data_IF_887282336086
#
_entry.id   IF_887282336086
#
_cell.length_a   1.000
_cell.length_b   1.000
_cell.length_c   1.000
_cell.angle_alpha   90.00
_cell.angle_beta   90.00
_cell.angle_gamma   90.00
#
_symmetry.space_group_name_H-M   'P 1'
#
loop_
_entity.id
_entity.type
_entity.pdbx_description
1 polymer ?
#
# COMPACT_ATOMS: atom_id res chain seq x y z
N UNK A 1 37.80 -60.22 -0.55
CA UNK A 1 37.62 -59.64 -1.34
C UNK A 1 36.69 -58.55 -0.57
N UNK A 2 36.74 -57.67 0.69
CA UNK A 2 35.61 -56.96 1.65
C UNK A 2 36.25 -55.03 0.94
N UNK A 3 34.40 -55.09 0.35
CA UNK A 3 34.05 -53.84 -0.35
C UNK A 3 33.26 -53.20 0.51
N UNK A 4 34.13 -51.81 1.17
CA UNK A 4 33.66 -51.15 1.82
C UNK A 4 32.92 -50.23 1.17
N UNK A 5 31.96 -49.54 2.03
CA UNK A 5 30.40 -48.97 1.14
C UNK A 5 31.27 -47.34 1.76
N UNK A 6 31.07 -46.47 1.29
CA UNK A 6 31.62 -44.84 1.47
C UNK A 6 30.10 -44.12 1.76
N UNK A 7 29.71 -44.41 2.51
CA UNK A 7 28.42 -43.31 2.71
C UNK A 7 28.53 -41.86 2.71
N UNK A 8 28.59 -40.96 1.71
CA UNK A 8 28.78 -39.76 1.58
C UNK A 8 27.46 -38.72 2.01
N UNK A 9 27.57 -38.56 3.02
CA UNK A 9 26.42 -37.49 3.83
C UNK A 9 26.78 -35.93 3.08
N UNK A 10 25.45 -36.11 2.20
CA UNK A 10 25.24 -34.52 1.71
C UNK A 10 24.76 -33.77 2.47
N UNK A 11 25.32 -33.07 3.29
CA UNK A 11 24.85 -31.96 3.89
C UNK A 11 24.12 -30.68 3.22
N UNK A 12 22.86 -30.98 2.75
CA UNK A 12 22.22 -29.68 2.19
C UNK A 12 22.22 -28.86 3.23
N UNK A 13 23.42 -27.11 3.10
CA UNK A 13 23.19 -26.58 4.14
C UNK A 13 21.75 -26.05 3.07
N UNK A 14 20.48 -25.67 3.62
CA UNK A 14 19.64 -24.82 3.10
C UNK A 14 20.17 -23.15 3.69
N UNK A 15 20.42 -22.54 3.08
CA UNK A 15 20.84 -20.85 2.81
C UNK A 15 19.74 -20.31 2.87
N UNK A 16 19.12 -20.29 4.51
CA UNK A 16 17.67 -19.47 4.52
C UNK A 16 18.35 -18.35 3.84
N UNK A 17 18.23 -17.28 2.75
CA UNK A 17 18.24 -15.81 1.98
C UNK A 17 17.63 -15.30 3.20
N UNK A 18 18.08 -14.73 4.44
CA UNK A 18 17.45 -13.93 4.98
C UNK A 18 16.93 -12.60 4.43
N UNK A 19 15.96 -12.35 4.37
CA UNK A 19 15.81 -10.96 3.05
C UNK A 19 16.63 -10.08 4.22
N UNK A 20 17.68 -9.10 2.62
CA UNK A 20 18.30 -8.10 3.43
C UNK A 20 17.36 -6.90 3.64
N UNK A 21 17.77 -6.73 5.40
CA UNK A 21 17.07 -5.60 5.71
C UNK A 21 17.60 -3.87 5.16
N UNK A 22 16.52 -3.11 4.48
CA UNK A 22 16.64 -1.92 4.06
C UNK A 22 17.61 -1.11 5.02
N UNK A 23 18.42 -0.51 3.67
CA UNK A 23 19.35 0.79 5.11
C UNK A 23 18.69 2.26 4.37
N UNK A 24 18.08 2.69 4.86
CA UNK A 24 17.46 3.86 5.02
C UNK A 24 18.28 5.45 5.01
N UNK A 25 18.38 6.58 4.30
CA UNK A 25 19.36 7.25 4.18
C UNK A 25 19.26 7.97 5.79
N UNK A 26 18.14 7.90 6.11
CA UNK A 26 17.85 8.80 7.33
C UNK A 26 16.95 7.67 8.53
N UNK A 27 16.39 7.97 10.12
CA UNK A 27 16.04 7.30 11.08
C UNK A 27 16.22 5.79 10.91
N UNK A 28 15.61 4.90 11.32
CA UNK A 28 16.15 3.33 11.90
C UNK A 28 14.89 2.68 11.09
N UNK A 29 15.13 1.47 10.64
CA UNK A 29 14.30 -0.10 10.14
C UNK A 29 14.39 -1.19 11.45
N UNK A 30 13.07 -1.25 11.71
CA UNK A 30 13.34 -2.66 12.81
C UNK A 30 12.10 -3.38 11.46
N UNK A 31 13.01 -4.42 11.48
CA UNK A 31 11.85 -5.47 10.86
C UNK A 31 10.99 -6.67 11.48
N UNK A 32 10.05 -6.79 11.25
CA UNK A 32 8.82 -7.79 12.27
C UNK A 32 9.07 -9.19 11.20
N UNK A 33 9.26 -10.21 11.26
CA UNK A 33 9.18 -11.33 10.30
C UNK A 33 8.31 -12.23 10.81
N UNK A 34 7.91 -12.94 9.78
CA UNK A 34 6.88 -14.04 10.11
C UNK A 34 5.42 -14.14 10.12
N UNK A 35 4.75 -12.46 10.25
CA UNK A 35 3.54 -11.84 10.51
C UNK A 35 2.45 -12.77 9.58
N UNK A 36 1.62 -13.05 9.67
CA UNK A 36 0.51 -14.36 8.85
C UNK A 36 -0.59 -13.93 9.55
N UNK A 37 -1.27 -14.50 8.49
CA UNK A 37 -3.17 -14.64 9.17
C UNK A 37 -3.95 -15.13 8.42
N UNK A 38 -4.64 -16.04 9.14
CA UNK A 38 -5.30 -17.15 8.38
C UNK A 38 -4.84 -18.08 6.50
N UNK A 39 -5.39 -17.04 5.92
CA UNK A 39 -4.88 -17.64 4.46
C UNK A 39 -3.93 -16.47 4.10
N UNK A 40 -3.58 -15.28 4.55
CA UNK A 40 -2.60 -14.49 3.83
C UNK A 40 -1.18 -15.03 4.43
N UNK A 41 -0.20 -15.17 3.64
CA UNK A 41 1.24 -15.91 3.46
C UNK A 41 1.99 -15.18 4.53
N UNK A 42 2.98 -15.36 5.35
CA UNK A 42 4.19 -14.85 6.26
C UNK A 42 4.62 -13.77 5.38
N UNK A 43 4.87 -12.56 5.74
CA UNK A 43 5.69 -11.47 5.15
C UNK A 43 6.65 -10.32 6.19
N UNK A 44 7.41 -10.09 5.74
CA UNK A 44 7.93 -9.03 6.36
C UNK A 44 7.11 -7.70 6.72
N UNK A 45 7.36 -7.17 7.57
CA UNK A 45 6.83 -5.44 7.84
C UNK A 45 7.94 -4.50 8.42
N UNK A 46 8.57 -3.56 7.46
CA UNK A 46 10.04 -2.88 7.57
C UNK A 46 9.22 -1.80 8.28
N UNK A 47 9.32 -1.30 9.96
CA UNK A 47 8.74 -0.13 10.27
C UNK A 47 10.24 0.74 10.58
N UNK A 48 9.72 2.10 10.06
CA UNK A 48 10.49 2.79 9.64
C UNK A 48 10.43 4.02 10.96
N UNK A 49 11.23 4.01 11.80
CA UNK A 49 10.96 5.00 13.22
C UNK A 49 12.03 6.17 12.43
N UNK A 50 11.68 7.65 12.52
CA UNK A 50 11.93 9.00 12.68
C UNK A 50 13.63 9.38 13.22
N UNK A 51 13.76 10.51 12.99
CA UNK A 51 15.26 10.09 12.81
C UNK A 51 15.50 10.60 14.74
N UNK A 52 14.06 11.45 15.26
CA UNK A 52 14.10 11.85 16.51
C UNK A 52 13.15 11.24 17.56
N UNK A 53 12.73 9.37 17.27
CA UNK A 53 12.48 8.68 17.61
C UNK A 53 12.94 8.53 19.41
N UNK A 54 14.16 8.44 19.36
CA UNK A 54 14.86 7.99 20.57
C UNK A 54 14.94 8.89 21.54
N UNK A 55 14.50 10.45 20.95
CA UNK A 55 15.38 11.77 21.20
C UNK A 55 14.33 12.04 22.57
N UNK A 56 13.32 11.74 22.45
CA UNK A 56 11.83 11.84 24.07
C UNK A 56 11.22 10.53 23.61
N UNK A 57 11.11 9.42 24.95
CA UNK A 57 10.69 8.69 24.49
C UNK A 57 9.16 8.73 25.17
N UNK A 58 8.55 9.71 25.39
CA UNK A 58 7.04 9.89 26.04
C UNK A 58 6.33 10.48 24.44
N UNK A 59 7.13 10.71 23.95
CA UNK A 59 6.70 11.27 22.27
C UNK A 59 5.80 10.68 21.59
N UNK A 60 4.37 10.29 21.48
CA UNK A 60 4.22 9.40 20.13
C UNK A 60 3.90 10.48 18.96
N UNK A 61 3.71 9.38 17.59
CA UNK A 61 3.80 9.53 16.39
C UNK A 61 2.77 8.74 15.59
N UNK A 62 2.45 9.77 14.44
CA UNK A 62 1.30 9.26 13.55
C UNK A 62 2.00 7.97 12.92
N UNK A 63 1.16 7.34 12.28
CA UNK A 63 1.31 6.15 11.62
C UNK A 63 0.70 6.02 9.86
N UNK A 64 1.75 5.82 9.15
CA UNK A 64 1.54 5.37 7.90
C UNK A 64 1.77 4.00 7.50
N UNK A 65 0.61 3.60 7.14
CA UNK A 65 0.54 1.95 6.54
C UNK A 65 0.79 2.43 5.16
N UNK A 66 2.01 1.56 4.45
CA UNK A 66 2.03 1.72 2.84
C UNK A 66 2.38 0.31 2.22
N UNK A 67 1.99 -0.24 1.37
CA UNK A 67 2.26 -1.24 0.59
C UNK A 67 3.16 -1.28 -0.16
N UNK A 68 3.69 -2.33 -0.74
CA UNK A 68 4.63 -3.11 -1.35
C UNK A 68 5.87 -2.08 -0.60
N UNK A 69 6.12 -2.48 0.66
CA UNK A 69 7.25 -2.07 1.51
C UNK A 69 8.74 -2.13 1.34
N UNK A 70 9.18 -3.30 0.03
CA UNK A 70 10.08 -3.58 -0.07
C UNK A 70 10.72 -2.16 -1.31
N UNK A 71 9.50 -1.50 -1.97
CA UNK A 71 9.86 -0.57 -2.73
C UNK A 71 10.12 0.66 -1.75
N UNK A 72 10.37 1.24 -0.29
CA UNK A 72 10.16 2.25 0.13
C UNK A 72 11.19 2.80 1.03
N UNK A 73 11.95 2.21 0.81
CA UNK A 73 13.28 2.92 1.52
C UNK A 73 14.78 2.30 0.99
N UNK A 74 15.34 1.45 0.51
CA UNK A 74 16.16 1.28 -0.18
C UNK A 74 16.07 0.59 -1.98
N UNK A 75 16.53 1.84 -2.78
CA UNK A 75 17.00 1.15 -4.39
C UNK A 75 17.89 -0.46 -4.03
N UNK A 76 18.40 -0.81 -3.85
CA UNK A 76 18.71 -2.11 -3.73
C UNK A 76 17.69 -3.27 -3.59
N UNK A 77 16.66 -3.13 -3.19
CA UNK A 77 15.67 -4.26 -2.68
C UNK A 77 14.67 -3.88 -3.51
N UNK A 78 14.28 -2.54 -4.11
CA UNK A 78 13.16 -2.71 -4.72
C UNK A 78 12.99 -3.10 -6.45
N UNK A 79 11.81 -3.43 -6.58
CA UNK A 79 12.17 -3.97 -7.61
C UNK A 79 12.34 -3.46 -9.15
N UNK A 80 12.49 -2.48 -9.55
CA UNK A 80 13.18 -1.76 -10.77
C UNK A 80 14.71 -1.12 -10.10
N UNK A 81 15.05 -0.99 -9.12
CA UNK A 81 16.27 -0.67 -8.46
C UNK A 81 15.80 1.02 -8.41
N UNK A 82 14.41 1.31 -7.81
CA UNK A 82 13.88 2.67 -7.78
C UNK A 82 13.05 2.43 -6.63
N UNK A 83 13.74 3.11 -5.35
CA UNK A 83 12.82 3.52 -4.31
C UNK A 83 11.78 4.91 -4.36
N UNK A 84 10.84 4.90 -3.32
CA UNK A 84 9.99 5.79 -3.25
C UNK A 84 10.51 6.69 -2.56
N UNK A 85 11.85 7.01 -1.57
CA UNK A 85 12.58 7.68 -1.43
C UNK A 85 11.61 8.32 0.61
N UNK A 86 11.19 6.98 0.94
CA UNK A 86 10.29 7.99 1.85
C UNK A 86 10.63 8.42 2.93
N UNK A 87 11.45 8.08 3.69
CA UNK A 87 12.51 8.17 4.88
C UNK A 87 13.33 10.04 4.24
N UNK A 88 13.55 9.90 3.24
CA UNK A 88 14.51 10.89 2.82
C UNK A 88 13.31 12.29 2.52
N UNK A 89 12.28 12.00 1.89
CA UNK A 89 11.28 12.87 1.93
C UNK A 89 10.18 13.52 3.20
N UNK A 90 10.26 12.33 3.74
CA UNK A 90 9.65 12.67 5.46
C UNK A 90 10.30 13.16 6.47
N UNK A 91 11.60 13.15 6.48
CA UNK A 91 12.89 13.93 7.23
C UNK A 91 13.41 15.00 6.79
N UNK A 92 12.98 15.61 5.39
CA UNK A 92 13.14 16.96 5.08
C UNK A 92 12.42 17.59 4.94
N UNK A 93 10.43 16.89 5.24
CA UNK A 93 9.62 18.09 5.30
C UNK A 93 9.25 18.30 6.77
N UNK A 94 9.52 17.15 7.39
CA UNK A 94 9.63 16.93 9.21
C UNK A 94 10.74 18.43 9.65
N UNK A 95 11.46 18.52 9.16
CA UNK A 95 12.59 18.91 9.26
C UNK A 95 12.48 20.81 8.77
N UNK A 96 11.73 21.23 7.82
CA UNK A 96 11.17 22.42 7.91
C UNK A 96 9.62 22.70 8.39
N UNK A 97 9.38 22.00 9.15
CA UNK A 97 8.62 21.98 9.84
C UNK A 97 7.08 22.05 8.92
N UNK A 98 7.16 21.11 7.94
CA UNK A 98 6.15 21.19 7.20
C UNK A 98 4.90 20.25 7.22
N UNK A 99 5.58 19.12 8.10
CA UNK A 99 4.80 17.53 8.64
C UNK A 99 5.01 17.69 9.97
N UNK A 100 4.57 17.04 10.46
CA UNK A 100 4.86 16.00 11.73
C UNK A 100 5.74 14.75 11.51
N UNK A 101 6.78 14.63 12.41
CA UNK A 101 7.69 13.44 11.96
C UNK A 101 6.53 12.16 12.30
N UNK A 102 6.49 11.21 11.75
CA UNK A 102 5.70 9.96 11.63
C UNK A 102 6.50 8.62 11.84
N UNK A 103 5.87 7.55 12.05
CA UNK A 103 6.27 6.10 11.75
C UNK A 103 5.54 5.78 10.41
N UNK A 104 6.76 4.76 9.49
CA UNK A 104 6.29 4.23 8.05
C UNK A 104 6.02 2.88 8.36
N UNK A 105 5.25 1.62 8.49
CA UNK A 105 4.93 1.13 8.15
C UNK A 105 4.59 0.01 6.80
N UNK A 106 5.60 -0.15 6.64
CA UNK A 106 6.05 -0.85 5.06
C UNK A 106 5.70 -2.43 4.90
N UNK A 107 5.00 -2.51 4.35
CA UNK A 107 4.39 -3.84 4.41
C UNK A 107 4.75 -4.39 2.61
N UNK A 108 5.68 -5.22 3.30
CA UNK A 108 6.03 -6.50 2.17
C UNK A 108 4.77 -7.39 1.16
N UNK A 109 4.71 -7.33 0.18
CA UNK A 109 3.90 -7.99 -0.81
C UNK A 109 4.20 -9.54 -0.57
N UNK A 110 3.64 -10.31 -0.98
CA UNK A 110 3.83 -11.50 -1.34
C UNK A 110 3.59 -12.23 -2.66
N UNK A 111 4.20 -12.96 -3.18
CA UNK A 111 3.59 -14.03 -4.33
C UNK A 111 2.11 -13.89 -4.91
N UNK A 112 1.38 -13.64 -3.82
CA UNK A 112 -0.10 -13.24 -3.91
C UNK A 112 -0.69 -11.71 -4.08
N UNK A 113 0.75 -10.64 -4.31
CA UNK A 113 0.22 -9.58 -4.46
C UNK A 113 -1.35 -9.05 -5.35
N UNK A 114 -1.24 -9.57 -6.30
CA UNK A 114 -2.34 -9.41 -7.11
C UNK A 114 -3.94 -9.63 -6.59
N UNK A 115 -3.94 -11.24 -6.19
CA UNK A 115 -5.23 -11.62 -5.17
C UNK A 115 -5.43 -10.82 -3.57
N UNK A 116 -4.40 -10.59 -3.09
CA UNK A 116 -4.25 -9.66 -1.75
C UNK A 116 -4.79 -7.95 -2.39
N UNK A 117 -4.53 -7.76 -3.23
CA UNK A 117 -4.85 -6.32 -3.43
C UNK A 117 -6.04 -6.05 -4.40
N UNK A 118 -6.89 -7.56 -4.75
CA UNK A 118 -7.91 -7.19 -5.82
C UNK A 118 -9.11 -6.78 -4.88
N UNK A 119 -9.75 -5.82 -4.91
CA UNK A 119 -11.14 -5.71 -4.03
C UNK A 119 -12.08 -6.82 -4.60
N UNK A 120 -12.42 -7.95 -3.22
CA UNK A 120 -13.20 -8.70 -3.21
C UNK A 120 -14.77 -8.82 -3.19
N UNK A 121 -15.21 -7.45 -3.11
CA UNK A 121 -16.99 -7.83 -3.13
C UNK A 121 -17.37 -7.04 -3.91
N UNK A 122 -16.99 -6.11 -5.16
CA UNK A 122 -16.91 -5.62 -6.57
C UNK A 122 -16.75 -7.15 -7.30
N UNK A 123 -15.80 -7.98 -6.90
CA UNK A 123 -15.53 -8.74 -8.06
C UNK A 123 -16.71 -10.03 -7.82
N UNK A 124 -16.63 -10.45 -6.97
CA UNK A 124 -18.14 -11.14 -6.77
C UNK A 124 -19.27 -10.83 -7.65
N UNK A 125 -19.60 -9.39 -7.51
CA UNK A 125 -20.68 -8.50 -8.00
C UNK A 125 -20.49 -8.89 -9.67
N UNK A 126 -19.57 -8.93 -10.11
CA UNK A 126 -19.52 -9.25 -11.65
C UNK A 126 -19.59 -10.42 -12.21
N UNK A 127 -20.38 -10.59 -13.78
CA UNK A 127 -20.56 -11.80 -14.08
C UNK A 127 -19.12 -12.78 -14.20
N UNK A 128 -19.56 -13.91 -14.57
CA UNK A 128 -18.76 -15.26 -14.43
C UNK A 128 -17.36 -14.91 -15.35
N UNK A 129 -18.23 -14.33 -16.65
CA UNK A 129 -17.10 -14.08 -17.61
C UNK A 129 -15.57 -13.10 -17.17
N UNK A 130 -16.41 -11.85 -16.68
CA UNK A 130 -15.45 -11.03 -16.21
C UNK A 130 -14.72 -11.19 -14.73
N UNK A 131 -15.00 -11.90 -13.82
CA UNK A 131 -14.31 -12.85 -13.03
C UNK A 131 -13.40 -13.63 -13.82
N UNK A 132 -13.72 -14.78 -14.84
CA UNK A 132 -12.68 -15.63 -15.41
C UNK A 132 -11.50 -14.36 -15.88
N UNK A 133 -12.08 -13.50 -16.72
CA UNK A 133 -10.83 -12.77 -17.39
C UNK A 133 -9.57 -12.51 -16.39
N UNK A 134 -10.31 -12.09 -15.23
CA UNK A 134 -9.40 -11.52 -13.49
C UNK A 134 -8.67 -12.68 -13.23
N UNK A 135 -9.19 -13.99 -13.17
CA UNK A 135 -8.26 -14.97 -12.61
C UNK A 135 -7.48 -15.51 -13.74
N UNK A 136 -7.65 -15.32 -15.06
CA UNK A 136 -6.92 -15.81 -15.59
C UNK A 136 -5.86 -14.87 -16.25
N UNK A 137 -5.72 -13.52 -16.09
CA UNK A 137 -5.21 -12.35 -15.99
C UNK A 137 -4.27 -12.27 -14.98
N UNK A 138 -4.45 -12.63 -13.39
CA UNK A 138 -4.10 -12.61 -12.10
C UNK A 138 -3.83 -13.78 -11.54
N UNK A 139 -3.85 -14.86 -11.61
CA UNK A 139 -3.80 -16.24 -11.51
C UNK A 139 -4.04 -16.74 -10.30
N UNK A 140 -5.74 -16.02 -9.88
CA UNK A 140 -6.28 -16.82 -8.97
C UNK A 140 -7.58 -15.45 -8.61
N UNK A 141 -8.40 -16.26 -7.37
CA UNK A 141 -9.22 -15.25 -6.97
C UNK A 141 -9.11 -14.17 -6.08
N UNK A 142 -9.75 -12.96 -5.34
CA UNK A 142 -9.44 -12.29 -4.68
C UNK A 142 -9.30 -13.01 -3.00
N UNK A 143 -8.42 -12.44 -2.52
CA UNK A 143 -7.82 -12.22 -0.89
C UNK A 143 -7.82 -11.25 -0.54
N UNK A 144 -8.76 -9.73 -1.08
CA UNK A 144 -8.08 -8.91 -0.43
C UNK A 144 -9.09 -8.56 1.50
N UNK A 145 -10.40 -9.36 1.39
CA UNK A 145 -10.65 -9.38 2.25
C UNK A 145 -9.86 -9.74 3.23
N UNK A 146 -9.25 -10.96 3.60
CA UNK A 146 -8.23 -12.06 4.42
C UNK A 146 -7.16 -10.99 4.82
N UNK A 147 -6.64 -10.31 3.34
CA UNK A 147 -5.64 -9.08 3.47
C UNK A 147 -5.68 -7.88 4.84
N UNK A 148 -6.78 -7.24 4.56
CA UNK A 148 -7.51 -6.14 4.92
C UNK A 148 -7.79 -6.75 6.56
N UNK A 149 -8.08 -7.80 6.94
CA UNK A 149 -8.43 -8.72 8.34
C UNK A 149 -6.88 -8.55 8.69
N UNK A 150 -6.18 -8.73 8.30
CA UNK A 150 -5.06 -8.95 8.59
C UNK A 150 -4.44 -7.51 9.15
N UNK A 151 -4.41 -6.69 8.17
CA UNK A 151 -4.42 -5.60 8.67
C UNK A 151 -4.85 -4.53 9.83
N UNK A 152 -6.24 -4.94 10.10
CA UNK A 152 -6.98 -4.65 11.56
C UNK A 152 -6.65 -5.16 12.67
N UNK A 153 -6.92 -6.43 12.26
CA UNK A 153 -6.96 -7.41 13.45
C UNK A 153 -5.58 -8.23 14.14
N UNK A 154 -4.46 -7.92 13.43
CA UNK A 154 -2.68 -8.30 13.27
C UNK A 154 -2.13 -7.65 13.73
N UNK A 155 -2.05 -6.65 12.29
CA UNK A 155 -0.82 -5.75 12.02
C UNK A 155 -0.99 -4.70 13.13
N UNK A 156 -2.02 -3.79 12.97
CA UNK A 156 -2.38 -2.62 13.65
C UNK A 156 -2.23 -2.62 15.16
N UNK A 157 -2.71 -3.98 15.71
CA UNK A 157 -2.87 -4.00 17.09
C UNK A 157 -1.48 -4.23 17.31
N UNK A 158 -0.41 -4.76 16.42
CA UNK A 158 1.14 -5.33 17.08
C UNK A 158 1.80 -4.20 17.11
N UNK A 159 1.76 -2.82 15.81
CA UNK A 159 2.16 -1.70 15.83
C UNK A 159 1.76 -0.82 16.56
N UNK A 160 0.74 -0.92 16.97
CA UNK A 160 0.62 -0.07 18.78
C UNK A 160 1.11 -0.21 20.05
N UNK A 161 1.08 -1.77 20.09
CA UNK A 161 1.78 -2.45 21.30
C UNK A 161 3.47 -2.07 21.51
N UNK A 162 3.82 -2.12 20.09
CA UNK A 162 5.55 -2.24 19.72
C UNK A 162 6.24 -1.05 19.60
N UNK A 163 5.19 -0.68 19.16
CA UNK A 163 5.80 1.37 18.51
C UNK A 163 4.73 2.61 19.51
N UNK A 164 5.54 3.75 19.37
CA UNK A 164 4.75 4.63 20.37
C UNK A 164 4.10 5.53 19.33
N UNK A 165 3.00 4.81 19.03
CA UNK A 165 2.04 5.29 17.90
C UNK A 165 1.19 6.35 18.76
N UNK A 166 0.29 7.27 18.02
CA UNK A 166 -0.93 7.96 18.67
C UNK A 166 -1.91 6.29 17.74
N UNK A 167 -2.63 6.03 18.40
CA UNK A 167 -3.46 4.75 18.84
C UNK A 167 -4.73 4.85 17.94
N UNK A 168 -5.18 6.23 17.89
CA UNK A 168 -6.44 6.58 17.52
C UNK A 168 -6.87 6.91 16.22
N UNK A 169 -7.54 6.82 15.42
CA UNK A 169 -7.88 7.08 13.68
C UNK A 169 -7.07 8.28 12.98
N UNK A 170 -7.51 9.25 13.72
CA UNK A 170 -6.97 10.53 13.07
C UNK A 170 -5.73 10.84 13.22
N UNK A 171 -4.98 9.93 13.27
CA UNK A 171 -3.35 9.71 13.18
C UNK A 171 -2.63 8.54 12.52
N UNK A 172 -3.31 7.74 11.87
CA UNK A 172 -3.72 6.68 10.94
C UNK A 172 -3.63 6.72 9.47
N UNK A 173 -3.36 6.68 8.49
CA UNK A 173 -3.18 6.63 7.30
C UNK A 173 -2.50 5.53 6.71
N UNK A 174 -3.34 5.18 5.47
CA UNK A 174 -2.80 4.13 4.44
C UNK A 174 -2.47 4.56 2.94
N UNK A 175 -1.62 3.94 2.51
CA UNK A 175 -0.75 4.22 0.81
C UNK A 175 -0.60 3.36 0.33
N UNK A 176 -0.81 3.50 -0.65
CA UNK A 176 -0.14 2.57 -1.82
C UNK A 176 -0.19 3.15 -3.40
N UNK A 177 0.56 2.70 -4.76
CA UNK A 177 0.52 2.85 -5.92
C UNK A 177 -0.03 1.77 -6.63
N UNK A 178 -0.63 1.81 -7.65
CA UNK A 178 -1.22 0.56 -8.49
C UNK A 178 -2.15 -0.17 -7.74
N UNK A 179 -1.93 -1.45 -7.79
CA UNK A 179 -3.20 -2.33 -6.94
C UNK A 179 -3.02 -1.81 -5.52
N UNK A 180 -1.79 -1.43 -4.95
CA UNK A 180 -1.58 -1.08 -4.04
C UNK A 180 -2.57 0.26 -3.59
N UNK A 181 -2.98 1.12 -4.49
CA UNK A 181 -3.98 2.01 -4.35
C UNK A 181 -4.98 1.82 -4.59
N UNK A 182 -5.54 1.10 -4.87
CA UNK A 182 -6.84 -0.09 -4.94
C UNK A 182 -7.04 -0.43 -3.94
N UNK A 183 -6.01 -1.39 -3.38
CA UNK A 183 -6.10 -1.92 -1.87
C UNK A 183 -6.51 -1.07 -1.19
N UNK A 184 -5.72 0.16 -0.72
CA UNK A 184 -5.40 1.52 0.24
C UNK A 184 -7.21 2.12 0.37
N UNK A 185 -7.80 2.17 -1.08
CA UNK A 185 -9.33 2.71 -1.61
C UNK A 185 -9.98 2.02 -1.09
N UNK A 186 -9.77 0.14 -0.84
CA UNK A 186 -10.69 -0.35 -0.66
C UNK A 186 -10.90 -0.98 0.86
N UNK A 187 -9.47 -0.76 1.41
CA UNK A 187 -9.35 -0.59 3.04
C UNK A 187 -10.41 0.37 3.63
N UNK A 188 -10.00 1.61 3.19
CA UNK A 188 -10.77 2.59 3.44
C UNK A 188 -11.80 2.69 3.99
N UNK A 189 -12.70 2.56 2.65
CA UNK A 189 -14.31 2.02 2.90
C UNK A 189 -14.19 0.92 3.32
N UNK A 190 -13.93 -0.20 3.73
CA UNK A 190 -14.66 -1.11 4.06
C UNK A 190 -14.15 -0.93 6.12
N UNK A 191 -12.85 -0.03 5.93
CA UNK A 191 -12.79 0.18 7.58
C UNK A 191 -12.51 1.62 8.12
N UNK A 192 -13.92 2.15 7.67
CA UNK A 192 -13.86 3.85 7.75
C UNK A 192 -13.36 4.13 9.69
N UNK A 193 -13.41 3.64 10.06
CA UNK A 193 -13.19 3.87 11.93
C UNK A 193 -11.85 3.70 12.27
N UNK A 194 -11.02 3.16 11.22
CA UNK A 194 -9.36 2.84 11.03
C UNK A 194 -7.96 3.48 11.10
N UNK A 195 -8.98 4.28 10.00
CA UNK A 195 -7.81 5.22 9.02
C UNK A 195 -8.49 6.76 8.82
N UNK A 196 -7.52 7.77 8.72
CA UNK A 196 -8.22 8.77 8.34
C UNK A 196 -8.12 9.77 7.37
N UNK A 197 -7.09 9.08 5.88
CA UNK A 197 -6.69 9.21 4.91
C UNK A 197 -6.27 8.48 4.12
N UNK A 198 -6.58 7.92 2.72
CA UNK A 198 -6.00 7.22 2.14
C UNK A 198 -5.71 7.84 0.92
N UNK A 199 -4.19 7.44 0.61
CA UNK A 199 -4.11 7.77 -0.76
C UNK A 199 -3.38 6.47 -1.57
N UNK A 200 -4.16 6.67 -2.95
CA UNK A 200 -4.25 5.51 -3.75
C UNK A 200 -3.99 6.50 -5.21
N UNK A 201 -2.37 6.11 -4.97
CA UNK A 201 -1.39 6.93 -6.06
C UNK A 201 -1.67 5.84 -7.33
N UNK A 202 -1.52 6.45 -8.27
CA UNK A 202 -1.67 5.80 -9.97
C UNK A 202 -2.28 4.44 -9.80
N UNK A 203 -3.99 4.78 -9.55
CA UNK A 203 -4.92 3.34 -8.87
C UNK A 203 -5.22 2.48 -10.21
N UNK A 204 -4.72 1.33 -10.08
CA UNK A 204 -4.77 0.57 -11.19
C UNK A 204 -6.43 -0.16 -11.37
N UNK A 205 -7.43 0.88 -11.91
CA UNK A 205 -8.67 0.62 -11.97
C UNK A 205 -9.08 -0.73 -12.59
N UNK A 206 -8.18 -0.53 -14.12
CA UNK A 206 -8.14 -2.35 -14.79
C UNK A 206 -8.27 -3.71 -14.30
N UNK A 207 -7.13 -3.55 -13.35
CA UNK A 207 -6.93 -5.08 -12.57
C UNK A 207 -6.31 -5.47 -13.30
N UNK A 208 -6.53 -5.65 -14.31
CA UNK A 208 -5.96 -6.65 -15.31
C UNK A 208 -4.56 -5.82 -16.20
N UNK A 209 -3.83 -6.38 -16.51
CA UNK A 209 -2.44 -5.90 -17.64
C UNK A 209 -2.62 -6.39 -19.13
N UNK A 210 -3.11 -7.07 -18.97
CA UNK A 210 -3.33 -7.42 -21.01
C UNK A 210 -4.45 -7.11 -21.81
N UNK A 211 -5.45 -6.65 -21.02
CA UNK A 211 -6.09 -5.76 -21.48
C UNK A 211 -6.99 -5.02 -20.19
N UNK A 212 -7.21 -4.16 -21.30
CA UNK A 212 -8.61 -2.61 -20.58
C UNK A 212 -9.58 -3.05 -20.85
N UNK A 213 -10.69 -3.68 -19.84
CA UNK A 213 -11.86 -3.81 -20.11
C UNK A 213 -12.76 -2.96 -19.35
N UNK A 214 -13.40 -2.10 -20.08
CA UNK A 214 -13.97 -0.88 -18.91
C UNK A 214 -14.71 -1.32 -18.09
N UNK A 215 -15.28 -2.70 -18.18
CA UNK A 215 -16.39 -3.33 -17.24
C UNK A 215 -16.26 -3.86 -16.10
N UNK A 216 -14.81 -4.16 -15.79
CA UNK A 216 -14.00 -4.04 -14.64
C UNK A 216 -14.01 -2.86 -13.47
N UNK A 217 -13.36 -1.72 -14.46
CA UNK A 217 -13.46 -0.52 -13.48
C UNK A 217 -14.40 -0.16 -13.14
N UNK A 218 -15.48 -0.17 -13.77
CA UNK A 218 -16.64 0.32 -13.88
C UNK A 218 -17.42 -0.35 -12.68
N UNK A 219 -17.77 -1.89 -12.47
CA UNK A 219 -18.02 -2.41 -11.47
C UNK A 219 -17.70 -1.94 -10.04
N UNK A 220 -16.04 -2.10 -10.40
CA UNK A 220 -15.17 -1.06 -8.63
C UNK A 220 -15.72 0.14 -8.14
N UNK A 221 -15.66 1.10 -9.53
CA UNK A 221 -16.46 2.71 -9.02
C UNK A 221 -17.33 2.45 -8.44
N UNK A 222 -18.51 1.72 -9.07
CA UNK A 222 -19.50 1.37 -8.55
C UNK A 222 -19.64 1.14 -7.18
N UNK A 223 -19.37 -0.08 -7.18
CA UNK A 223 -19.36 -0.49 -5.45
C UNK A 223 -18.22 0.43 -4.66
N UNK A 224 -17.34 1.28 -5.20
CA UNK A 224 -16.76 2.81 -3.75
C UNK A 224 -17.93 3.48 -4.31
N UNK A 225 -18.55 3.87 -4.45
CA UNK A 225 -19.85 4.69 -5.00
C UNK A 225 -20.85 4.37 -4.24
N UNK A 226 -21.27 3.06 -4.03
CA UNK A 226 -22.38 2.41 -2.79
C UNK A 226 -21.83 2.46 -1.76
N UNK A 227 -20.68 2.08 -1.10
CA UNK A 227 -20.15 1.58 -0.03
C UNK A 227 -19.34 2.90 0.89
N UNK A 228 -19.33 3.68 -0.32
CA UNK A 228 -18.66 5.51 0.06
C UNK A 228 -20.17 6.19 0.83
N UNK A 229 -20.07 6.31 2.54
CA UNK A 229 -21.38 7.31 2.80
C UNK A 229 -21.37 8.40 2.21
N UNK A 230 -22.71 9.22 2.38
CA UNK A 230 -22.57 10.56 2.40
C UNK A 230 -21.99 11.28 3.44
N UNK A 231 -21.01 12.86 3.03
CA UNK A 231 -20.48 13.47 3.95
C UNK A 231 -19.17 12.31 4.78
N UNK A 232 -18.28 11.68 4.08
CA UNK A 232 -17.34 10.58 4.80
C UNK A 232 -16.28 11.34 5.47
N UNK A 233 -16.01 10.99 6.96
CA UNK A 233 -15.07 11.12 8.11
C UNK A 233 -13.51 10.97 7.95
N UNK A 234 -13.55 10.37 6.53
CA UNK A 234 -11.95 10.56 5.69
C UNK A 234 -11.64 10.95 4.44
N UNK A 235 -10.29 11.08 4.15
CA UNK A 235 -10.03 11.49 3.27
C UNK A 235 -9.52 10.99 2.27
N UNK A 236 -9.45 11.57 1.27
CA UNK A 236 -8.64 10.65 -0.27
C UNK A 236 -8.43 11.24 -1.25
N UNK A 237 -6.58 10.86 -1.51
CA UNK A 237 -5.53 11.75 -2.14
C UNK A 237 -6.02 10.39 -3.70
N UNK A 238 -5.83 10.94 -4.66
CA UNK A 238 -5.84 10.03 -5.69
C UNK A 238 -4.91 11.51 -6.99
N UNK A 239 -3.53 10.24 -7.33
CA UNK A 239 -3.13 10.63 -8.76
C UNK A 239 -3.14 9.96 -9.74
N UNK A 240 -2.60 10.35 -11.13
CA UNK A 240 -2.00 9.40 -11.53
C UNK A 240 -0.92 10.12 -13.15
N UNK A 241 -0.08 9.46 -13.58
CA UNK A 241 0.56 9.78 -14.82
C UNK A 241 -0.11 10.29 -16.06
N UNK A 242 0.72 10.29 -17.31
CA UNK A 242 0.08 10.14 -18.77
C UNK A 242 0.95 9.19 -19.59
N UNK A 243 1.73 8.38 -19.17
CA UNK A 243 2.40 7.44 -19.77
C UNK A 243 2.59 6.29 -19.28
N UNK A 244 2.60 5.51 -19.96
CA UNK A 244 2.92 3.63 -19.82
C UNK A 244 1.62 3.31 -19.54
N UNK A 245 1.38 2.73 -18.32
CA UNK A 245 0.35 2.09 -17.75
C UNK A 245 -0.81 3.29 -17.44
N UNK A 246 -0.60 4.40 -16.97
CA UNK A 246 -1.26 5.63 -16.29
C UNK A 246 -1.83 5.89 -17.15
N UNK A 247 -1.40 5.98 -18.65
CA UNK A 247 -2.31 6.50 -19.91
C UNK A 247 -3.99 6.05 -20.03
N UNK A 248 -4.07 4.31 -19.42
CA UNK A 248 -5.38 4.12 -19.41
C UNK A 248 -6.25 4.35 -18.26
N UNK A 249 -5.85 5.51 -17.15
CA UNK A 249 -6.43 5.59 -15.58
C UNK A 249 -7.30 6.94 -15.92
N UNK A 250 -7.39 7.66 -16.25
CA UNK A 250 -7.54 9.13 -16.79
C UNK A 250 -9.25 9.19 -17.33
N UNK A 251 -10.19 8.24 -18.07
CA UNK A 251 -11.20 7.96 -18.17
C UNK A 251 -12.10 7.46 -16.76
N UNK A 252 -10.92 6.54 -15.95
CA UNK A 252 -11.45 5.58 -14.61
C UNK A 252 -11.76 6.95 -13.63
N UNK A 253 -10.99 7.39 -13.63
CA UNK A 253 -10.85 8.57 -12.51
C UNK A 253 -11.49 9.77 -12.18
N UNK A 254 -11.41 10.18 -13.88
CA UNK A 254 -12.86 10.92 -14.02
C UNK A 254 -14.07 10.46 -13.48
N UNK A 255 -14.37 9.41 -13.86
CA UNK A 255 -15.52 8.29 -13.43
C UNK A 255 -15.55 8.59 -12.11
N UNK A 256 -15.21 7.94 -11.14
CA UNK A 256 -14.60 7.78 -9.86
C UNK A 256 -14.95 9.47 -9.20
N UNK A 257 -14.03 10.01 -9.71
CA UNK A 257 -14.39 11.91 -8.86
C UNK A 257 -16.11 12.19 -8.88
N UNK A 258 -16.07 11.68 -10.62
CA UNK A 258 -17.73 12.13 -10.83
C UNK A 258 -19.13 11.64 -9.64
N UNK A 259 -18.60 10.43 -8.85
CA UNK A 259 -19.40 10.19 -8.12
C UNK A 259 -18.96 10.53 -6.59
N UNK A 260 -17.53 10.60 -6.73
CA UNK A 260 -17.17 10.75 -5.15
C UNK A 260 -17.10 12.20 -4.74
N UNK A 261 -17.48 13.89 -5.64
CA UNK A 261 -17.58 14.73 -5.70
C UNK A 261 -19.33 14.93 -4.97
N UNK A 262 -19.81 14.14 -5.16
CA UNK A 262 -21.51 14.14 -4.97
C UNK A 262 -21.73 13.49 -3.60
N UNK A 263 -20.55 13.08 -2.42
CA UNK A 263 -20.64 12.34 -1.42
C UNK A 263 -20.66 13.17 -0.45
N UNK A 264 -20.51 14.66 -0.69
CA UNK A 264 -20.26 15.88 0.39
C UNK A 264 -18.78 15.74 1.19
N UNK A 265 -17.67 15.37 0.59
CA UNK A 265 -16.42 15.68 1.42
C UNK A 265 -16.58 17.04 1.70
N UNK A 266 -15.78 17.27 2.98
CA UNK A 266 -15.23 18.84 3.24
C UNK A 266 -14.17 19.31 1.98
N UNK A 267 -14.27 20.20 1.91
CA UNK A 267 -13.13 20.73 1.01
C UNK A 267 -11.57 20.74 1.71
N UNK A 268 -10.94 20.31 0.60
CA UNK A 268 -9.76 19.48 0.87
C UNK A 268 -9.88 18.26 1.05
N UNK A 269 -10.05 17.64 1.43
CA UNK A 269 -10.57 16.32 1.94
C UNK A 269 -10.49 15.07 0.70
N UNK A 270 -10.72 15.66 -0.45
CA UNK A 270 -10.86 14.71 -1.81
C UNK A 270 -10.10 15.71 -2.69
N UNK A 271 -8.82 15.20 -3.19
CA UNK A 271 -7.80 15.86 -4.02
C UNK A 271 -7.48 14.46 -5.07
N UNK A 272 -7.64 15.28 -6.41
CA UNK A 272 -7.37 14.51 -7.75
C UNK A 272 -6.02 15.00 -8.03
N UNK A 273 -4.93 14.57 -8.93
CA UNK A 273 -3.70 15.53 -9.42
C UNK A 273 -3.47 14.79 -9.89
N UNK A 274 -3.64 15.23 -12.04
CA UNK A 274 -2.99 14.59 -12.98
C UNK A 274 -1.62 15.36 -13.28
N UNK A 275 -0.62 14.38 -13.02
CA UNK A 275 1.24 14.97 -13.44
C UNK A 275 1.18 14.64 -15.35
N UNK A 276 1.28 15.12 -15.77
CA UNK A 276 1.48 15.32 -17.38
C UNK A 276 2.88 14.70 -17.58
N UNK A 277 3.06 13.42 -18.39
CA UNK A 277 4.23 13.05 -18.80
C UNK A 277 5.17 12.21 -18.09
N UNK A 278 4.48 11.74 -16.79
CA UNK A 278 4.60 10.88 -15.70
C UNK A 278 4.18 9.47 -16.12
N UNK A 279 5.20 8.44 -15.65
CA UNK A 279 5.02 7.42 -15.90
C UNK A 279 4.32 6.44 -14.80
N UNK A 280 3.90 5.33 -15.01
CA UNK A 280 4.02 4.49 -13.90
C UNK A 280 5.20 3.33 -13.15
N UNK A 281 5.46 4.24 -12.40
CA UNK A 281 6.66 3.54 -11.56
C UNK A 281 7.25 4.40 -10.39
N UNK A 282 8.20 3.64 -9.72
CA UNK A 282 8.72 4.14 -8.02
C UNK A 282 9.40 5.54 -8.57
N UNK A 283 10.18 5.72 -9.70
CA UNK A 283 10.64 7.53 -9.55
C UNK A 283 9.50 8.34 -10.40
N UNK A 284 8.61 8.13 -10.81
CA UNK A 284 7.38 9.02 -10.75
C UNK A 284 6.84 9.12 -9.47
N UNK A 285 6.61 8.31 -8.56
CA UNK A 285 5.92 8.01 -7.29
C UNK A 285 6.66 8.46 -6.58
N UNK A 286 8.09 8.50 -6.42
CA UNK A 286 8.78 9.56 -5.60
C UNK A 286 9.30 10.84 -5.40
N UNK A 287 9.42 11.02 -6.99
CA UNK A 287 9.15 12.80 -7.14
C UNK A 287 7.32 13.35 -6.77
N UNK A 288 6.46 12.39 -6.13
CA UNK A 288 4.72 13.15 -5.88
C UNK A 288 4.55 12.87 -4.32
N UNK A 289 5.76 11.81 -3.80
CA UNK A 289 5.42 11.59 -2.58
C UNK A 289 5.59 12.63 -1.43
N UNK A 290 6.21 13.87 -1.30
CA UNK A 290 6.32 15.26 -0.65
C UNK A 290 4.74 15.74 -0.58
N UNK A 291 3.93 15.97 -2.00
CA UNK A 291 2.68 16.00 -1.89
C UNK A 291 1.45 15.01 -1.47
N UNK A 292 1.46 13.54 -1.86
CA UNK A 292 0.85 12.54 -1.09
C UNK A 292 1.18 12.45 0.43
N UNK A 293 2.63 12.83 1.03
CA UNK A 293 2.45 13.00 2.67
C UNK A 293 2.01 14.38 2.91
N UNK A 294 2.40 14.77 2.20
CA UNK A 294 1.44 16.69 3.30
C UNK A 294 0.28 16.51 2.93
N UNK A 295 -0.66 15.74 2.15
CA UNK A 295 -1.99 15.42 2.36
C UNK A 295 -2.17 14.52 3.63
N UNK A 296 -1.57 13.80 4.05
CA UNK A 296 -1.82 12.31 5.17
C UNK A 296 -1.07 13.14 6.16
N UNK A 297 -0.61 13.80 6.25
CA UNK A 297 -0.28 14.27 7.45
C UNK A 297 -1.28 15.73 7.92
N UNK A 298 -1.51 16.43 7.32
CA UNK A 298 -2.27 17.93 7.34
C UNK A 298 -3.31 17.41 8.47
N UNK A 299 -3.34 18.27 9.16
CA UNK A 299 -4.07 18.67 10.27
C UNK A 299 -5.22 19.21 9.73
#
# INVERSE_FOLDING_TARGET
>A
MKRSFSIILFFCFTIQLMAQLPVPSAGKIVRLTGLSWDKIEARHVDVWLPKNYQKDSTKRFPVIYMHDGQNLFDERLSYIGKEWRVDETITTLASKGIIDECIVVGIWNSPKRFQEYMPEEPFYQMSEGLQEIIVNDRGGKPLSDNYTNFLVNELIPRIDKDFRTLSNKENRFIAGSSMGGLISLYTIIKYPDYFSAAACVSTHWPVCLKQNNPSIPTAIITWMNEKTPANPSYRLYFDFGTETLDAWYEPYQDLAMSYLTNKGFPRGNLLVTKYTGEGHNEESWAKRFPEIVTFLLKK
#
